data_IF_854396136318
#
_entry.id   IF_854396136318
#
_cell.length_a   1.000
_cell.length_b   1.000
_cell.length_c   1.000
_cell.angle_alpha   90.00
_cell.angle_beta   90.00
_cell.angle_gamma   90.00
#
_symmetry.space_group_name_H-M   'P 1'
#
loop_
_entity.id
_entity.type
_entity.pdbx_description
1 polymer ?
#
# COMPACT_ATOMS: atom_id res chain seq x y z
N UNK A 1 27.28 -10.70 -11.35
CA UNK A 1 27.09 -9.62 -12.03
C UNK A 1 25.37 -9.57 -12.05
N UNK A 2 24.86 -9.42 -10.36
CA UNK A 2 23.34 -8.83 -9.72
C UNK A 2 23.63 -8.01 -9.18
N UNK A 3 24.31 -7.03 -9.07
CA UNK A 3 24.85 -5.72 -7.79
C UNK A 3 24.77 -4.08 -8.42
N UNK A 4 25.50 -4.29 -9.58
CA UNK A 4 25.17 -2.67 -10.44
C UNK A 4 23.95 -2.45 -10.74
N UNK A 5 23.59 -2.84 -11.71
CA UNK A 5 22.20 -2.60 -12.18
C UNK A 5 20.90 -2.36 -11.05
N UNK A 6 20.75 -3.53 -10.17
CA UNK A 6 20.17 -3.32 -9.11
C UNK A 6 20.48 -2.20 -8.11
N UNK A 7 21.61 -1.93 -7.79
CA UNK A 7 22.34 -1.08 -6.95
C UNK A 7 21.93 0.50 -8.05
N UNK A 8 21.79 0.33 -9.30
CA UNK A 8 21.87 1.40 -9.85
C UNK A 8 19.79 1.74 -10.41
N UNK A 9 19.53 0.70 -9.85
CA UNK A 9 18.13 0.92 -9.96
C UNK A 9 17.68 1.39 -8.57
N UNK A 10 18.37 1.11 -7.51
CA UNK A 10 17.66 1.45 -6.06
C UNK A 10 17.90 3.26 -6.03
N UNK A 11 18.96 3.21 -6.69
CA UNK A 11 19.97 4.86 -6.63
C UNK A 11 18.95 5.48 -7.47
N UNK A 12 18.27 5.08 -8.41
CA UNK A 12 17.13 5.67 -9.38
C UNK A 12 16.46 6.15 -9.03
N UNK A 13 15.63 5.24 -7.91
CA UNK A 13 14.63 4.84 -7.65
C UNK A 13 14.35 6.34 -6.07
N UNK A 14 15.42 6.06 -5.54
CA UNK A 14 15.89 6.72 -4.65
C UNK A 14 15.74 8.38 -4.68
N UNK A 15 16.56 8.56 -5.71
CA UNK A 15 16.24 9.83 -6.59
C UNK A 15 14.89 10.44 -6.59
N UNK A 16 14.02 9.54 -7.60
CA UNK A 16 12.74 9.34 -8.00
C UNK A 16 11.85 9.67 -6.52
N UNK A 17 12.42 8.97 -5.67
CA UNK A 17 11.12 9.32 -4.72
C UNK A 17 12.14 10.43 -3.52
N UNK A 18 12.96 10.87 -3.82
CA UNK A 18 13.57 12.37 -3.33
C UNK A 18 12.24 13.15 -3.20
N UNK A 19 11.50 13.46 -3.49
CA UNK A 19 10.49 14.62 -4.00
C UNK A 19 11.23 15.67 -4.34
N UNK A 20 12.18 15.44 -4.78
CA UNK A 20 13.43 17.11 -4.74
C UNK A 20 12.65 18.24 -5.81
N UNK A 21 12.31 19.55 -5.34
CA UNK A 21 11.87 20.26 -6.12
C UNK A 21 12.93 20.50 -7.15
N UNK A 22 14.14 20.57 -6.79
CA UNK A 22 15.59 20.68 -8.33
C UNK A 22 15.38 19.40 -9.31
N UNK A 23 15.25 18.64 -8.51
CA UNK A 23 15.29 17.30 -9.75
C UNK A 23 14.30 17.07 -10.27
N UNK A 24 13.34 17.42 -9.79
CA UNK A 24 12.02 17.58 -10.45
C UNK A 24 11.75 18.29 -12.00
N UNK A 25 12.68 19.94 -11.54
CA UNK A 25 13.02 21.04 -12.57
C UNK A 25 13.68 20.12 -13.70
N UNK A 26 14.66 19.88 -13.42
CA UNK A 26 15.52 19.37 -13.61
C UNK A 26 14.95 18.06 -15.21
N UNK A 27 14.21 17.46 -14.62
CA UNK A 27 13.08 16.59 -15.42
C UNK A 27 11.73 17.22 -16.32
N UNK A 28 12.35 18.31 -15.85
CA UNK A 28 11.26 19.17 -16.68
C UNK A 28 11.33 19.46 -17.42
N UNK A 29 12.53 20.23 -17.55
CA UNK A 29 13.67 20.91 -18.44
C UNK A 29 14.07 19.65 -19.40
N UNK A 30 14.39 18.31 -18.84
CA UNK A 30 14.85 17.63 -20.23
C UNK A 30 13.75 16.69 -21.33
N UNK A 31 12.64 16.84 -20.09
CA UNK A 31 11.29 16.64 -21.25
C UNK A 31 10.91 17.18 -22.06
N UNK A 32 11.21 19.19 -21.83
CA UNK A 32 11.08 20.52 -22.80
C UNK A 32 11.92 19.87 -24.26
N UNK A 33 13.17 19.77 -23.64
CA UNK A 33 14.22 19.87 -24.91
C UNK A 33 14.52 18.55 -25.49
N UNK A 34 13.69 17.34 -24.88
CA UNK A 34 13.91 16.35 -25.91
C UNK A 34 12.78 15.85 -26.91
N UNK A 35 11.55 16.03 -26.53
CA UNK A 35 10.73 16.10 -27.92
C UNK A 35 10.15 14.86 -27.03
N UNK A 36 10.64 14.09 -26.03
CA UNK A 36 9.95 12.70 -26.34
C UNK A 36 8.34 12.98 -25.86
N UNK A 37 7.89 11.93 -26.61
CA UNK A 37 6.42 11.62 -26.46
C UNK A 37 5.97 11.32 -25.04
N UNK A 38 6.74 10.66 -24.30
CA UNK A 38 6.86 10.68 -22.51
C UNK A 38 7.24 11.19 -21.91
N UNK A 39 6.41 11.60 -20.65
CA UNK A 39 7.90 12.51 -19.84
C UNK A 39 8.40 11.95 -18.81
N UNK A 40 9.13 11.87 -18.63
CA UNK A 40 9.99 11.62 -17.69
C UNK A 40 9.54 12.21 -16.20
N UNK A 41 9.00 13.69 -15.68
CA UNK A 41 8.80 14.07 -15.21
C UNK A 41 7.73 13.42 -14.05
N UNK A 42 6.53 12.74 -15.23
CA UNK A 42 5.51 12.07 -14.75
C UNK A 42 6.27 10.90 -13.43
N UNK A 43 7.16 10.65 -14.15
CA UNK A 43 7.35 9.21 -13.14
C UNK A 43 7.93 9.09 -11.71
N UNK A 44 8.17 11.49 -11.02
CA UNK A 44 8.44 11.44 -9.79
C UNK A 44 7.26 11.75 -9.08
N UNK A 45 7.41 11.18 -7.94
CA UNK A 45 5.95 11.24 -6.60
C UNK A 45 5.56 12.33 -6.55
N UNK A 46 4.33 12.78 -6.37
CA UNK A 46 4.04 14.23 -5.93
C UNK A 46 4.87 15.04 -5.08
N UNK A 47 5.08 16.22 -4.98
CA UNK A 47 4.84 16.61 -3.42
C UNK A 47 4.34 16.46 -2.57
N UNK A 48 4.76 16.98 -1.36
CA UNK A 48 3.56 16.32 -0.23
C UNK A 48 2.50 17.65 -0.18
N UNK A 49 2.91 18.79 -0.52
CA UNK A 49 1.94 19.75 -0.23
C UNK A 49 0.77 19.67 -1.88
N UNK A 50 1.01 18.90 -2.19
CA UNK A 50 -0.18 18.39 -3.75
C UNK A 50 -0.38 17.00 -3.34
N UNK A 51 -0.19 16.39 -2.11
CA UNK A 51 -0.84 15.41 -1.92
C UNK A 51 -2.10 15.29 -1.14
N UNK A 52 -3.67 15.18 -1.77
CA UNK A 52 -4.61 14.95 -1.36
C UNK A 52 -5.01 14.92 0.61
N UNK A 53 -4.99 15.54 1.35
CA UNK A 53 -5.22 15.24 2.38
C UNK A 53 -6.47 14.19 2.61
N UNK A 54 -7.52 14.04 2.16
CA UNK A 54 -8.29 13.36 2.06
C UNK A 54 -7.69 12.25 1.45
N UNK A 55 -7.20 11.66 0.77
CA UNK A 55 -6.32 10.55 0.24
C UNK A 55 -6.03 9.71 1.52
N UNK A 56 -5.58 10.57 2.56
CA UNK A 56 -5.03 10.44 3.60
C UNK A 56 -5.62 9.66 4.86
N UNK A 57 -7.14 10.18 4.37
CA UNK A 57 -8.02 10.34 5.81
C UNK A 57 -7.78 10.94 7.01
N UNK A 58 -7.01 11.78 6.83
CA UNK A 58 -6.38 13.06 7.87
C UNK A 58 -7.30 13.49 9.36
N UNK A 59 -8.89 13.66 8.20
CA UNK A 59 -10.18 13.80 8.65
C UNK A 59 -10.77 12.72 9.49
N UNK A 60 -10.11 11.85 9.68
CA UNK A 60 -11.01 10.12 10.11
C UNK A 60 -12.83 10.35 10.12
N UNK A 61 -13.08 10.29 8.92
CA UNK A 61 -14.26 10.35 8.35
C UNK A 61 -14.45 8.29 8.11
N UNK A 62 -15.75 8.05 8.20
CA UNK A 62 -15.76 6.08 8.79
C UNK A 62 -15.65 5.83 6.97
N UNK A 63 -15.06 4.98 7.20
CA UNK A 63 -15.06 4.41 6.07
C UNK A 63 -15.03 2.73 5.74
N UNK A 64 -15.88 1.98 5.00
CA UNK A 64 -15.98 0.33 5.01
C UNK A 64 -14.84 -0.43 4.67
N UNK A 65 -14.58 -1.28 5.27
CA UNK A 65 -13.44 -2.07 4.38
C UNK A 65 -13.91 -2.74 2.98
N UNK A 66 -13.07 -2.85 1.83
CA UNK A 66 -14.04 -2.95 0.65
C UNK A 66 -14.40 -4.54 0.66
N UNK A 67 -13.56 -5.47 1.26
CA UNK A 67 -13.28 -6.48 1.44
C UNK A 67 -14.33 -7.20 2.43
N UNK A 68 -14.57 -6.68 3.43
CA UNK A 68 -15.65 -6.80 4.66
C UNK A 68 -16.16 -5.31 4.78
N UNK A 69 -17.70 -5.00 3.87
CA UNK A 69 -18.40 -4.18 4.23
C UNK A 69 -18.84 -4.05 5.66
N UNK A 70 -18.89 -4.97 6.66
CA UNK A 70 -19.27 -5.34 7.78
C UNK A 70 -18.15 -3.98 8.96
N UNK A 71 -17.15 -4.57 8.83
CA UNK A 71 -15.96 -3.46 9.19
C UNK A 71 -16.00 -2.19 8.67
N UNK A 72 -16.61 -1.30 9.64
CA UNK A 72 -16.47 0.08 9.91
C UNK A 72 -15.03 0.37 10.66
N UNK A 73 -14.64 1.08 9.53
CA UNK A 73 -13.39 2.14 10.23
C UNK A 73 -13.13 3.29 10.16
N UNK A 74 -12.41 4.11 10.83
CA UNK A 74 -12.02 5.36 10.47
C UNK A 74 -10.51 6.18 10.68
N UNK A 75 -9.73 4.79 10.62
CA UNK A 75 -8.67 4.63 10.47
C UNK A 75 -7.99 5.95 9.13
N UNK A 76 -6.95 6.54 9.44
CA UNK A 76 -6.12 7.00 8.15
C UNK A 76 -5.08 6.46 7.72
N UNK A 77 -4.50 6.87 6.47
CA UNK A 77 -3.85 5.52 5.29
C UNK A 77 -2.65 5.10 6.07
N UNK A 78 -2.14 5.73 7.04
CA UNK A 78 -0.83 5.48 7.98
C UNK A 78 -1.07 4.28 9.09
N UNK A 79 -2.28 4.59 9.64
CA UNK A 79 -2.45 3.94 10.35
C UNK A 79 -3.10 2.46 10.42
N UNK A 80 -4.00 2.51 8.36
CA UNK A 80 -4.41 0.99 7.99
C UNK A 80 -2.70 0.42 7.64
N UNK A 81 -1.91 1.23 7.40
CA UNK A 81 -0.28 0.26 6.63
C UNK A 81 0.33 -0.05 8.17
N UNK A 82 0.33 0.52 9.48
CA UNK A 82 0.63 -0.38 10.57
C UNK A 82 -0.29 -0.99 11.16
N UNK A 83 -1.48 -1.53 10.68
CA UNK A 83 -1.96 -2.14 11.10
C UNK A 83 -2.00 -3.64 9.90
N UNK A 84 -1.78 -3.32 9.04
CA UNK A 84 -1.50 -4.06 8.39
C UNK A 84 -0.22 -5.10 8.26
N UNK A 85 0.93 -4.13 8.79
CA UNK A 85 1.70 -4.17 9.14
C UNK A 85 2.19 -5.59 10.68
N UNK A 86 0.93 -4.94 11.14
CA UNK A 86 1.11 -5.51 12.55
C UNK A 86 0.48 -6.97 12.62
N UNK A 87 -0.97 -7.10 11.65
CA UNK A 87 -1.57 -8.04 11.38
C UNK A 87 -0.62 -9.36 10.64
N UNK A 88 0.20 -8.94 9.51
CA UNK A 88 1.43 -9.99 9.05
C UNK A 88 2.20 -9.98 9.93
N UNK A 89 2.90 -9.59 11.15
CA UNK A 89 3.66 -9.57 12.03
C UNK A 89 3.08 -11.08 12.71
N UNK A 90 1.72 -10.83 13.06
CA UNK A 90 0.83 -11.82 13.66
C UNK A 90 0.64 -13.26 13.03
N UNK A 91 0.58 -13.36 11.92
CA UNK A 91 0.24 -13.89 10.83
C UNK A 91 1.27 -14.83 11.24
N UNK A 92 2.83 -14.07 11.11
CA UNK A 92 4.21 -15.20 11.00
C UNK A 92 4.37 -15.06 12.08
N UNK A 93 3.75 -14.86 13.02
CA UNK A 93 3.74 -15.59 14.27
C UNK A 93 3.40 -16.83 14.68
N UNK A 94 2.20 -16.30 13.98
CA UNK A 94 1.23 -17.79 14.31
C UNK A 94 1.51 -18.87 13.37
N UNK A 95 1.78 -18.67 12.00
CA UNK A 95 2.88 -19.41 11.45
C UNK A 95 4.02 -20.09 12.35
N UNK A 96 4.54 -19.61 13.06
CA UNK A 96 5.70 -19.87 13.61
C UNK A 96 5.49 -21.08 14.75
N UNK A 97 4.56 -20.37 15.41
CA UNK A 97 4.23 -20.66 16.67
C UNK A 97 3.39 -22.54 16.69
N UNK A 98 2.81 -22.33 15.29
CA UNK A 98 2.36 -24.00 14.55
C UNK A 98 3.60 -24.68 14.25
N UNK A 99 3.64 -24.04 13.49
CA UNK A 99 5.58 -25.11 13.10
C UNK A 99 6.16 -25.79 14.42
N UNK A 100 6.20 -24.75 15.14
CA UNK A 100 6.83 -25.10 16.41
C UNK A 100 6.31 -26.31 17.75
N UNK A 101 5.12 -26.87 17.20
CA UNK A 101 3.89 -27.21 18.26
C UNK A 101 3.90 -26.61 19.29
N UNK A 102 4.05 -24.92 19.54
CA UNK A 102 3.55 -24.10 20.67
C UNK A 102 1.68 -23.78 20.65
N UNK A 103 1.29 -23.85 19.18
CA UNK A 103 0.06 -24.05 18.56
C UNK A 103 -0.79 -25.26 18.50
N UNK A 104 -1.61 -25.28 18.56
CA UNK A 104 -2.76 -26.66 17.92
C UNK A 104 -3.21 -26.03 16.48
N UNK A 105 -3.44 -27.27 15.50
CA UNK A 105 -4.37 -27.10 14.27
C UNK A 105 -5.68 -26.94 14.55
N UNK A 106 -6.31 -27.26 15.63
CA UNK A 106 -7.52 -26.10 15.63
C UNK A 106 -7.80 -25.14 15.95
N UNK A 107 -6.60 -24.11 16.93
CA UNK A 107 -6.25 -23.14 17.07
C UNK A 107 -6.15 -22.44 15.68
N UNK A 108 -4.87 -22.97 15.18
CA UNK A 108 -4.61 -21.98 13.97
C UNK A 108 -5.82 -21.92 12.89
N UNK A 109 -6.56 -23.34 12.60
CA UNK A 109 -7.52 -23.44 11.56
C UNK A 109 -8.66 -22.73 11.67
N UNK A 110 -9.19 -22.58 13.44
CA UNK A 110 -9.82 -21.30 13.65
C UNK A 110 -10.21 -19.94 13.53
N UNK A 111 -8.27 -19.64 13.09
CA UNK A 111 -8.19 -18.25 13.11
C UNK A 111 -8.10 -18.18 11.40
N UNK A 112 -7.27 -18.59 10.84
CA UNK A 112 -7.26 -18.77 9.20
C UNK A 112 -7.72 -19.45 8.32
N UNK A 113 -8.90 -20.22 8.56
CA UNK A 113 -9.74 -20.87 7.61
C UNK A 113 -10.17 -20.31 7.08
N UNK A 114 -10.59 -20.78 5.50
CA UNK A 114 -11.35 -19.84 4.86
C UNK A 114 -10.71 -18.48 4.27
N UNK A 115 -9.68 -18.03 4.34
CA UNK A 115 -9.05 -16.95 4.20
C UNK A 115 -8.33 -17.76 2.43
N UNK A 116 -8.34 -16.67 1.21
CA UNK A 116 -7.87 -16.67 0.42
C UNK A 116 -6.31 -16.39 0.16
N UNK A 117 -5.26 -17.29 -0.13
CA UNK A 117 -3.78 -17.07 0.36
C UNK A 117 -3.56 -16.12 -0.89
N UNK A 118 -4.17 -15.62 -2.14
CA UNK A 118 -3.99 -14.85 -3.30
C UNK A 118 -4.20 -13.36 -2.44
N UNK A 119 -5.36 -12.85 -2.15
CA UNK A 119 -6.34 -11.66 -1.68
C UNK A 119 -6.27 -11.48 -0.27
N UNK A 120 -5.82 -12.61 0.53
CA UNK A 120 -5.56 -12.52 2.08
C UNK A 120 -7.21 -12.46 2.99
N UNK A 121 -8.52 -12.64 1.82
CA UNK A 121 -9.81 -12.42 1.94
C UNK A 121 -10.28 -13.51 2.34
N UNK A 122 -11.33 -14.01 3.32
CA UNK A 122 -12.44 -14.38 3.43
C UNK A 122 -12.72 -15.15 2.52
N UNK A 123 -13.29 -16.33 1.93
CA UNK A 123 -14.21 -16.92 0.36
C UNK A 123 -15.14 -16.28 0.66
N UNK A 124 -15.94 -15.61 1.52
CA UNK A 124 -17.49 -15.51 1.58
C UNK A 124 -17.62 -13.87 1.50
N UNK A 125 -16.01 -13.37 1.89
CA UNK A 125 -16.62 -11.73 1.52
C UNK A 125 -16.18 -11.01 0.00
N UNK A 126 -16.10 -11.42 -1.07
CA UNK A 126 -15.85 -11.52 -2.36
C UNK A 126 -17.30 -11.28 -3.03
N UNK A 127 -17.75 -11.84 -2.37
CA UNK A 127 -19.51 -11.66 -3.49
C UNK A 127 -20.07 -10.38 -2.62
N UNK A 128 -19.48 -9.59 -1.22
CA UNK A 128 -19.85 -8.34 -0.97
C UNK A 128 -19.15 -7.01 -1.11
N UNK A 129 -18.05 -7.16 -1.94
CA UNK A 129 -17.11 -6.10 -2.00
C UNK A 129 -17.96 -4.92 -2.45
N UNK A 130 -17.62 -3.70 -2.14
CA UNK A 130 -18.02 -2.68 -2.40
C UNK A 130 -16.88 -1.95 -2.89
N UNK A 131 -16.90 -1.13 -4.02
CA UNK A 131 -16.18 0.20 -4.50
C UNK A 131 -15.95 0.93 -3.18
N UNK A 132 -14.66 1.76 -3.37
CA UNK A 132 -14.14 2.29 -2.29
C UNK A 132 -14.95 4.00 -2.68
N UNK A 133 -15.30 4.36 -1.03
CA UNK A 133 -16.09 5.37 -1.28
C UNK A 133 -15.44 6.93 -1.95
N UNK A 134 -15.94 7.45 -3.28
CA UNK A 134 -15.63 8.24 -3.91
C UNK A 134 -15.07 9.50 -2.94
N UNK A 135 -14.09 10.06 -3.44
CA UNK A 135 -13.66 11.49 -2.87
C UNK A 135 -14.92 12.57 -3.36
N UNK A 136 -14.90 13.42 -2.60
CA UNK A 136 -16.01 14.06 -2.21
C UNK A 136 -16.23 15.36 -3.44
N UNK A 137 -16.67 15.46 -4.26
CA UNK A 137 -16.66 16.80 -5.44
C UNK A 137 -16.59 18.37 -4.52
N UNK A 138 -15.63 19.22 -4.56
CA UNK A 138 -15.57 20.50 -4.03
C UNK A 138 -16.42 21.33 -4.80
#
# INVERSE_FOLDING_TARGET
MLNESFLGYLEFHRVLDSRSRWMRGTLKFLDQITFHKVRSSVLMLPLKEHIDKRIMNEEKKKWNYPADPSIVRNDSFVELINRSAQNGRDALTHAWNYLENKMSRSAFLKEYQGYNLDTGLRFQGVDSMKEFSPLEEV
#
